data_IF_027932808449
#
_entry.id   IF_027932808449
#
_cell.length_a   1.000
_cell.length_b   1.000
_cell.length_c   1.000
_cell.angle_alpha   90.00
_cell.angle_beta   90.00
_cell.angle_gamma   90.00
#
_symmetry.space_group_name_H-M   'P 1'
#
loop_
_entity.id
_entity.type
_entity.pdbx_description
1 polymer ?
#
# COMPACT_ATOMS: atom_id res chain seq x y z
N UNK A 1 -20.21 15.85 -10.36
CA UNK A 1 -20.47 14.88 -9.29
C UNK A 1 -19.58 14.00 -8.96
N UNK A 2 -19.18 13.82 -8.00
CA UNK A 2 -18.19 12.77 -7.75
C UNK A 2 -18.45 11.48 -7.81
N UNK A 3 -17.44 10.28 -7.75
CA UNK A 3 -17.68 8.72 -7.84
C UNK A 3 -17.94 8.80 -5.84
N UNK A 4 -17.78 9.09 -4.94
CA UNK A 4 -18.29 9.04 -3.44
C UNK A 4 -16.73 8.10 -2.88
N UNK A 5 -15.84 7.90 -3.52
CA UNK A 5 -14.50 7.27 -2.97
C UNK A 5 -14.02 8.15 -2.17
N UNK A 6 -13.11 7.77 -1.34
CA UNK A 6 -12.24 8.31 -0.29
C UNK A 6 -10.55 8.32 -1.22
N UNK A 7 -10.03 9.12 -1.59
CA UNK A 7 -9.13 9.62 -1.97
C UNK A 7 -7.50 9.79 -1.45
N UNK A 8 -6.99 8.54 -1.20
CA UNK A 8 -5.11 9.02 -0.90
C UNK A 8 -4.51 9.91 -2.13
N UNK A 9 -4.07 10.65 -1.98
CA UNK A 9 -2.94 11.11 -3.10
C UNK A 9 -1.78 11.04 -2.34
N UNK A 10 -0.50 10.83 -3.12
CA UNK A 10 0.90 10.51 -2.89
C UNK A 10 1.70 11.45 -4.27
N UNK A 11 1.91 12.62 -3.66
CA UNK A 11 2.50 13.75 -4.11
C UNK A 11 1.66 14.57 -5.38
N UNK A 12 0.25 14.34 -4.63
CA UNK A 12 -0.75 15.18 -5.33
C UNK A 12 -1.97 15.13 -4.75
N UNK A 13 -2.81 15.89 -5.25
CA UNK A 13 -4.39 15.67 -4.32
C UNK A 13 -5.11 14.61 -3.96
N UNK A 14 -5.42 14.85 -2.85
CA UNK A 14 -6.84 13.79 -2.41
C UNK A 14 -7.12 14.06 -0.87
N UNK A 15 -8.23 13.86 -0.20
CA UNK A 15 -8.59 13.65 0.46
C UNK A 15 -7.84 14.18 1.57
N UNK A 16 -6.81 13.09 1.96
CA UNK A 16 -5.38 13.03 2.45
C UNK A 16 -4.75 12.72 1.33
N UNK A 17 -3.31 13.76 1.64
CA UNK A 17 -2.19 13.27 0.76
C UNK A 17 -0.74 13.32 1.57
N UNK A 18 0.35 12.81 1.11
CA UNK A 18 1.32 12.20 1.36
C UNK A 18 2.66 13.23 0.19
N UNK A 19 2.93 14.33 0.78
CA UNK A 19 4.37 14.62 0.12
C UNK A 19 5.06 13.85 -0.34
N UNK A 20 5.96 13.59 -1.33
CA UNK A 20 6.88 12.50 -2.16
C UNK A 20 8.34 13.56 -2.44
N UNK A 21 9.14 12.97 -2.03
CA UNK A 21 10.35 13.61 -2.24
C UNK A 21 11.00 12.91 -3.47
N UNK A 22 11.89 13.37 -4.42
CA UNK A 22 12.33 13.36 -5.89
C UNK A 22 11.90 13.14 -6.57
N UNK A 23 12.41 13.10 -7.59
CA UNK A 23 11.93 12.77 -9.38
C UNK A 23 10.97 11.85 -9.83
N UNK A 24 10.47 12.34 -10.83
CA UNK A 24 9.32 11.09 -11.26
C UNK A 24 10.09 9.53 -11.12
N UNK A 25 11.74 9.39 -11.83
CA UNK A 25 12.02 7.95 -11.62
C UNK A 25 12.11 7.54 -10.20
N UNK A 26 11.77 8.16 -9.30
CA UNK A 26 12.78 8.19 -7.44
C UNK A 26 10.90 8.12 -6.90
N UNK A 27 10.36 8.68 -6.92
CA UNK A 27 9.36 9.02 -6.35
C UNK A 27 8.01 7.46 -5.73
N UNK A 28 8.73 6.03 -6.89
CA UNK A 28 7.64 4.79 -6.56
C UNK A 28 8.63 4.63 -5.60
N UNK A 29 9.85 4.69 -4.85
CA UNK A 29 10.62 4.37 -3.35
C UNK A 29 9.64 4.99 -2.49
N UNK A 30 8.84 5.99 -1.94
CA UNK A 30 8.49 6.28 -1.35
C UNK A 30 7.38 6.34 -1.14
N UNK A 31 6.57 5.45 -2.45
CA UNK A 31 5.22 4.96 -2.08
C UNK A 31 4.99 3.53 -1.84
N UNK A 32 6.18 3.07 -2.23
CA UNK A 32 5.91 1.99 -1.67
C UNK A 32 5.95 1.26 -0.50
N UNK A 33 6.57 1.74 0.66
CA UNK A 33 6.25 1.88 2.19
C UNK A 33 5.19 2.29 2.38
N UNK A 34 4.62 3.23 2.23
CA UNK A 34 3.10 4.50 2.47
C UNK A 34 2.39 2.68 2.16
N UNK A 35 2.44 2.38 0.93
CA UNK A 35 1.47 1.16 0.50
C UNK A 35 1.54 0.07 1.38
N UNK A 36 2.57 -0.40 1.97
CA UNK A 36 3.22 -1.32 2.57
C UNK A 36 2.89 -1.20 4.03
N UNK A 37 2.76 0.22 4.54
CA UNK A 37 1.76 0.40 5.75
C UNK A 37 0.56 0.39 6.01
N UNK A 38 -0.09 0.89 4.86
CA UNK A 38 -1.46 0.97 4.89
C UNK A 38 -1.96 -0.49 5.05
N UNK A 39 -1.24 -1.54 4.38
CA UNK A 39 -1.74 -3.07 3.75
C UNK A 39 -1.70 -3.79 5.16
N UNK A 40 -0.80 -3.49 6.10
CA UNK A 40 -0.25 -3.88 7.47
C UNK A 40 -1.49 -3.49 8.52
N UNK A 41 -1.69 -2.16 8.19
CA UNK A 41 -2.96 -1.43 9.31
C UNK A 41 -4.26 -2.11 9.29
N UNK A 42 -4.25 -2.43 7.66
CA UNK A 42 -5.99 -3.10 7.18
C UNK A 42 -5.80 -4.63 7.95
N UNK A 43 -4.62 -5.28 7.62
CA UNK A 43 -4.56 -6.73 8.47
C UNK A 43 -4.58 -6.78 9.41
N UNK A 44 -3.98 -5.57 10.10
CA UNK A 44 -4.07 -5.69 12.20
C UNK A 44 -5.43 -5.32 12.16
N UNK A 45 -6.14 -4.47 11.50
CA UNK A 45 -7.98 -3.88 11.62
C UNK A 45 -8.37 -5.12 11.65
N UNK A 46 -8.06 -5.77 10.59
CA UNK A 46 -8.75 -7.64 10.77
C UNK A 46 -8.02 -8.71 11.03
N UNK A 47 -7.62 -8.70 11.99
CA UNK A 47 -6.67 -9.71 12.82
C UNK A 47 -6.09 -10.85 11.96
N UNK A 48 -5.67 -10.44 11.02
CA UNK A 48 -4.75 -11.13 9.96
C UNK A 48 -3.26 -10.82 10.12
N UNK A 49 -2.19 -12.25 10.12
CA UNK A 49 -0.96 -12.21 10.25
C UNK A 49 -0.68 -12.06 8.74
N UNK A 50 0.52 -10.93 8.43
CA UNK A 50 1.23 -10.97 7.32
C UNK A 50 2.55 -11.36 7.26
N UNK A 51 2.72 -11.86 8.27
CA UNK A 51 4.19 -12.94 8.10
C UNK A 51 3.88 -14.19 7.79
N UNK A 52 2.51 -14.39 7.87
CA UNK A 52 2.06 -16.23 7.59
C UNK A 52 0.71 -16.15 6.77
N UNK A 53 0.88 -15.67 5.54
CA UNK A 53 -0.91 -15.12 5.22
C UNK A 53 -1.16 -16.54 4.56
N UNK A 54 -3.16 -17.07 4.33
CA UNK A 54 -3.23 -18.04 4.14
C UNK A 54 -2.74 -18.42 2.52
N UNK A 55 -2.60 -19.66 2.05
CA UNK A 55 -2.12 -20.50 1.31
C UNK A 55 -1.23 -19.81 0.32
N UNK A 56 -0.27 -19.02 1.15
CA UNK A 56 1.20 -18.72 0.07
C UNK A 56 2.78 -19.58 0.97
N UNK A 57 3.00 -20.40 -0.21
CA UNK A 57 4.54 -20.44 0.61
C UNK A 57 5.69 -19.46 -0.31
N UNK A 58 6.62 -19.35 1.06
CA UNK A 58 7.49 -18.80 0.89
C UNK A 58 8.62 -18.65 -0.77
N UNK A 59 7.99 -19.74 -1.27
CA UNK A 59 8.71 -20.27 -2.44
C UNK A 59 8.13 -20.94 -3.60
N UNK A 60 7.10 -20.77 -4.61
CA UNK A 60 6.38 -21.43 -5.12
C UNK A 60 7.18 -22.73 -5.95
N UNK A 61 7.02 -24.09 -5.72
CA UNK A 61 7.85 -25.14 -6.33
C UNK A 61 6.38 -25.92 -7.16
N UNK A 62 6.88 -26.81 -8.20
CA UNK A 62 6.26 -27.67 -9.16
C UNK A 62 6.34 -29.05 -8.77
N UNK A 63 5.18 -29.79 -8.31
CA UNK A 63 5.42 -31.27 -8.35
C UNK A 63 5.72 -31.94 -9.35
#
# INVERSE_FOLDING_TARGET
MGKGARVIGFGGPGDVSFELTGDASTRALGVLPALQMLGECVAQAKGLDTLTPRWLTKVVTLA
#
